data_IF_982395504069
#
_entry.id   IF_982395504069
#
_cell.length_a   1.000
_cell.length_b   1.000
_cell.length_c   1.000
_cell.angle_alpha   90.00
_cell.angle_beta   90.00
_cell.angle_gamma   90.00
#
_symmetry.space_group_name_H-M   'P 1'
#
loop_
_entity.id
_entity.type
_entity.pdbx_description
1 polymer ?
#
# COMPACT_ATOMS: atom_id res chain seq x y z
N UNK A 1 -4.69 10.83 -2.15
CA UNK A 1 -6.55 11.33 -2.02
C UNK A 1 -6.99 11.13 -0.44
N UNK A 2 -7.13 9.93 0.11
CA UNK A 2 -8.03 9.71 1.12
C UNK A 2 -7.84 10.74 2.40
N UNK A 3 -6.07 11.01 2.13
CA UNK A 3 -5.67 12.02 3.03
C UNK A 3 -6.25 13.77 3.19
N UNK A 4 -6.04 14.20 1.90
CA UNK A 4 -6.00 15.70 1.25
C UNK A 4 -7.80 15.59 2.03
N UNK A 5 -9.09 14.50 1.29
CA UNK A 5 -10.10 14.66 1.39
C UNK A 5 -10.61 14.83 3.06
N UNK A 6 -9.62 13.92 3.39
CA UNK A 6 -10.73 13.92 5.21
C UNK A 6 -9.73 14.95 6.19
N UNK A 7 -8.72 15.87 5.45
CA UNK A 7 -8.16 17.17 5.84
C UNK A 7 -9.00 18.66 5.62
N UNK A 8 -9.74 17.89 4.47
CA UNK A 8 -10.95 19.30 4.08
C UNK A 8 -12.15 19.06 4.97
N UNK A 9 -12.57 17.59 5.21
CA UNK A 9 -13.56 17.09 5.80
C UNK A 9 -13.88 17.64 7.32
N UNK A 10 -12.96 17.50 7.68
CA UNK A 10 -12.50 17.18 8.96
C UNK A 10 -11.99 18.73 9.78
N UNK A 11 -11.87 19.82 8.81
CA UNK A 11 -11.21 21.45 8.94
C UNK A 11 -12.23 21.83 9.41
N UNK A 12 -12.33 23.00 10.44
CA UNK A 12 -13.50 23.75 10.69
C UNK A 12 -13.52 25.05 9.79
N UNK A 13 -12.83 25.22 8.69
CA UNK A 13 -12.66 25.97 7.22
C UNK A 13 -12.31 24.94 6.43
N UNK A 14 -12.87 24.66 5.20
CA UNK A 14 -12.97 23.17 4.63
C UNK A 14 -12.63 24.29 2.99
N UNK A 15 -12.71 25.31 3.07
CA UNK A 15 -12.81 26.55 2.22
C UNK A 15 -11.03 26.83 1.90
N UNK A 16 -10.22 27.62 3.20
CA UNK A 16 -8.69 27.58 3.54
C UNK A 16 -8.54 25.91 2.78
N UNK A 17 -8.40 24.95 3.61
CA UNK A 17 -7.64 23.64 3.10
C UNK A 17 -7.94 23.44 1.55
N UNK A 18 -9.09 23.59 0.88
CA UNK A 18 -8.80 23.99 -0.38
C UNK A 18 -8.19 24.18 -1.18
N UNK A 19 -7.78 25.75 -0.44
CA UNK A 19 -6.89 26.81 -1.48
C UNK A 19 -5.50 26.46 -1.21
N UNK A 20 -5.54 25.63 0.03
CA UNK A 20 -3.94 25.19 0.22
C UNK A 20 -3.66 24.34 -0.19
N UNK A 21 -4.45 23.41 -0.44
CA UNK A 21 -4.04 22.16 -1.19
C UNK A 21 -3.95 22.63 -2.95
N UNK A 22 -4.68 23.10 -3.07
CA UNK A 22 -4.66 23.38 -4.58
C UNK A 22 -3.45 24.58 -4.77
N UNK A 23 -3.29 25.63 -3.87
CA UNK A 23 -1.73 25.79 -4.35
C UNK A 23 -0.24 25.04 -4.13
N UNK A 24 -0.31 24.12 -2.90
CA UNK A 24 0.45 22.65 -3.09
C UNK A 24 0.48 22.27 -3.96
N UNK A 25 -0.39 21.78 -4.90
CA UNK A 25 -0.29 21.22 -6.39
C UNK A 25 -0.16 22.51 -7.22
N UNK A 26 -0.08 23.39 -7.14
CA UNK A 26 0.40 25.14 -8.49
C UNK A 26 -0.58 24.77 -9.40
N UNK A 27 -1.57 24.62 -8.97
CA UNK A 27 -2.61 25.12 -9.99
C UNK A 27 -3.52 25.99 -9.62
N UNK A 28 -3.84 26.65 -10.51
CA UNK A 28 -4.52 27.91 -10.61
C UNK A 28 -6.37 27.50 -10.52
N UNK A 29 -7.21 28.58 -9.96
CA UNK A 29 -8.37 28.40 -10.08
C UNK A 29 -9.26 28.01 -11.47
N UNK A 30 -8.47 28.75 -12.25
CA UNK A 30 -9.18 28.52 -13.67
C UNK A 30 -8.83 27.15 -14.46
N UNK A 31 -7.32 26.65 -14.00
CA UNK A 31 -7.43 25.10 -14.03
C UNK A 31 -8.21 24.23 -13.55
N UNK A 32 -8.41 24.49 -12.03
CA UNK A 32 -9.43 23.34 -11.43
C UNK A 32 -10.65 23.55 -11.83
N UNK A 33 -11.21 25.08 -11.90
CA UNK A 33 -12.59 24.90 -12.62
C UNK A 33 -13.17 24.11 -14.24
N UNK A 34 -11.90 24.53 -15.02
CA UNK A 34 -11.97 24.22 -16.15
C UNK A 34 -12.15 22.32 -16.07
N UNK A 35 -11.28 21.99 -15.31
CA UNK A 35 -10.70 20.28 -15.57
C UNK A 35 -12.05 19.51 -14.53
N UNK A 36 -13.53 20.66 -13.75
CA UNK A 36 -14.57 20.15 -13.26
C UNK A 36 -15.45 20.30 -14.17
N UNK A 37 -15.35 21.04 -15.33
CA UNK A 37 -16.84 21.86 -16.06
C UNK A 37 -17.27 22.41 -15.41
N UNK A 38 -16.37 23.41 -13.88
CA UNK A 38 -17.71 24.59 -13.52
C UNK A 38 -16.95 26.11 -14.13
N UNK A 39 -17.84 27.25 -13.24
CA UNK A 39 -17.12 28.14 -13.38
C UNK A 39 -16.07 28.33 -12.73
N UNK A 40 -14.88 28.96 -12.76
CA UNK A 40 -13.81 29.91 -11.80
C UNK A 40 -14.14 30.51 -10.34
N UNK A 41 -15.60 31.29 -11.03
CA UNK A 41 -15.95 31.63 -9.44
C UNK A 41 -16.84 30.89 -8.60
N UNK A 42 -16.71 29.11 -9.07
CA UNK A 42 -17.49 28.25 -8.01
C UNK A 42 -16.02 28.50 -6.70
N UNK A 43 -14.65 28.12 -7.49
CA UNK A 43 -13.87 27.45 -6.63
C UNK A 43 -13.81 28.87 -6.09
N UNK A 44 -13.34 29.95 -6.33
CA UNK A 44 -13.12 31.11 -5.73
C UNK A 44 -14.06 31.22 -4.41
N UNK A 45 -15.68 31.10 -4.55
CA UNK A 45 -16.56 30.87 -3.55
C UNK A 45 -16.38 30.03 -2.06
N UNK A 46 -16.10 28.78 -2.75
CA UNK A 46 -15.51 27.88 -1.66
C UNK A 46 -14.21 28.46 -1.06
N UNK A 47 -13.33 28.70 -1.82
CA UNK A 47 -12.01 28.93 -1.19
C UNK A 47 -11.45 30.35 -0.49
N UNK A 48 -12.74 31.18 -0.98
CA UNK A 48 -13.31 32.75 0.15
C UNK A 48 -14.07 32.37 1.32
N UNK A 49 -14.66 31.13 1.14
CA UNK A 49 -15.50 30.91 2.44
C UNK A 49 -17.06 31.58 2.53
N UNK A 50 -17.50 31.93 1.22
CA UNK A 50 -18.91 32.49 0.88
C UNK A 50 -19.93 31.35 0.74
N UNK A 51 -18.98 30.45 0.75
CA UNK A 51 -19.80 28.96 0.27
C UNK A 51 -19.05 28.36 1.88
N UNK A 52 -20.15 27.58 3.15
CA UNK A 52 -19.31 27.55 4.36
C UNK A 52 -18.98 26.02 4.80
N UNK A 53 -19.67 25.15 3.58
CA UNK A 53 -19.48 23.71 3.18
C UNK A 53 -19.29 22.98 1.90
N UNK A 54 -18.44 22.54 1.57
CA UNK A 54 -18.41 21.68 0.21
C UNK A 54 -19.23 20.67 0.70
N UNK A 55 -19.70 20.07 -0.51
CA UNK A 55 -20.39 18.79 -0.27
C UNK A 55 -19.28 17.71 -0.45
N UNK A 56 -19.57 16.41 0.31
CA UNK A 56 -18.26 15.18 0.18
C UNK A 56 -18.13 15.00 -1.54
N UNK A 57 -19.58 14.82 -2.66
CA UNK A 57 -18.96 14.63 -3.97
C UNK A 57 -18.24 15.74 -4.51
N UNK A 58 -18.50 16.80 -3.82
CA UNK A 58 -17.61 18.44 -4.83
C UNK A 58 -16.02 17.83 -4.10
N UNK A 59 -16.01 17.77 -2.90
CA UNK A 59 -14.71 17.65 -2.55
C UNK A 59 -14.00 16.51 -3.02
N UNK A 60 -14.68 15.15 -3.42
CA UNK A 60 -13.95 14.15 -4.07
C UNK A 60 -13.60 14.63 -5.48
N UNK A 61 -14.74 15.06 -6.08
CA UNK A 61 -13.87 15.74 -7.65
C UNK A 61 -13.11 16.39 -7.62
N UNK A 62 -13.17 17.53 -6.73
CA UNK A 62 -12.01 18.70 -6.37
C UNK A 62 -10.92 17.99 -6.50
N UNK A 63 -10.36 17.28 -5.38
CA UNK A 63 -9.08 16.62 -5.12
C UNK A 63 -8.79 15.60 -6.22
N UNK A 64 -9.84 14.87 -6.58
CA UNK A 64 -9.56 14.03 -7.80
C UNK A 64 -8.69 14.52 -9.43
N UNK A 65 -9.72 16.08 -9.04
CA UNK A 65 -8.82 17.23 -10.53
C UNK A 65 -7.82 17.41 -10.17
N UNK A 66 -7.42 17.52 -8.94
CA UNK A 66 -5.94 18.28 -9.22
C UNK A 66 -4.74 17.14 -8.86
N UNK A 67 -5.19 15.88 -8.50
CA UNK A 67 -4.57 15.02 -8.81
C UNK A 67 -4.22 14.37 -10.07
N UNK A 68 -5.19 14.44 -11.21
CA UNK A 68 -5.18 14.14 -12.70
C UNK A 68 -4.59 15.61 -13.06
N UNK A 69 -4.63 16.45 -12.77
CA UNK A 69 -3.81 17.39 -13.76
C UNK A 69 -2.12 17.78 -13.37
N UNK A 70 -1.81 17.26 -11.88
CA UNK A 70 -0.64 17.39 -11.56
C UNK A 70 0.04 16.00 -12.30
N UNK A 71 -0.94 14.99 -12.09
CA UNK A 71 -0.23 13.64 -13.48
C UNK A 71 0.13 14.24 -14.66
N UNK A 72 -1.24 14.74 -15.19
CA UNK A 72 -0.74 15.45 -16.42
C UNK A 72 0.76 16.11 -16.75
N UNK A 73 0.88 16.99 -15.61
CA UNK A 73 2.14 18.11 -15.63
C UNK A 73 3.21 17.23 -14.94
N UNK A 74 3.31 16.14 -15.21
CA UNK A 74 4.98 15.31 -14.70
C UNK A 74 4.28 14.44 -13.02
N UNK A 75 3.73 15.03 -12.58
CA UNK A 75 3.45 14.06 -11.27
C UNK A 75 4.23 14.97 -10.24
N UNK A 76 4.89 15.85 -10.05
CA UNK A 76 5.62 16.46 -9.36
C UNK A 76 5.24 16.15 -7.64
N UNK A 77 3.65 16.79 -7.15
CA UNK A 77 3.71 17.05 -6.09
C UNK A 77 2.60 15.40 -5.80
N UNK A 78 2.35 14.91 -6.22
CA UNK A 78 2.49 13.44 -5.89
C UNK A 78 3.72 12.39 -5.92
N UNK A 79 4.49 12.58 -6.74
CA UNK A 79 5.61 12.06 -6.53
C UNK A 79 6.22 12.27 -5.09
N UNK A 80 6.40 13.94 -4.66
CA UNK A 80 6.82 14.07 -3.44
C UNK A 80 5.89 13.53 -2.02
N UNK A 81 4.81 13.18 -2.34
CA UNK A 81 3.98 13.09 -1.37
C UNK A 81 3.91 11.42 -1.03
N UNK A 82 4.20 10.44 -2.50
CA UNK A 82 4.57 9.46 -2.42
C UNK A 82 5.79 8.78 -1.93
N UNK A 83 6.59 10.04 -2.22
CA UNK A 83 8.24 10.10 -1.31
C UNK A 83 8.11 9.71 0.09
N UNK A 84 6.79 10.16 0.81
CA UNK A 84 6.86 10.02 1.98
C UNK A 84 6.37 8.65 2.74
N UNK A 85 5.83 7.88 1.34
CA UNK A 85 5.22 6.30 1.63
C UNK A 85 5.67 5.34 0.65
N UNK A 86 6.79 5.76 0.12
CA UNK A 86 7.39 4.92 -0.80
C UNK A 86 8.43 4.24 0.42
N UNK A 87 8.58 3.13 0.35
CA UNK A 87 9.56 2.51 1.34
C UNK A 87 10.60 2.50 0.51
N UNK A 88 11.49 3.38 1.15
CA UNK A 88 12.50 4.02 1.27
C UNK A 88 13.55 3.39 0.44
N UNK A 89 13.54 1.99 0.50
CA UNK A 89 13.90 0.89 0.19
C UNK A 89 13.22 0.21 -1.46
N UNK A 90 14.18 0.19 -2.33
CA UNK A 90 14.62 -0.62 -3.47
C UNK A 90 14.60 -1.92 -2.99
N UNK A 91 14.38 -2.81 -2.25
CA UNK A 91 14.02 -3.94 -2.32
C UNK A 91 12.57 -4.22 -1.75
N UNK A 92 11.41 -3.18 -1.59
CA UNK A 92 10.00 -3.38 -1.72
C UNK A 92 9.33 -2.83 -3.48
N UNK A 93 9.22 -4.59 -3.78
CA UNK A 93 8.86 -4.64 -5.95
C UNK A 93 7.30 -4.16 -5.19
N UNK A 94 6.34 -4.37 -4.49
CA UNK A 94 4.82 -3.64 -4.57
C UNK A 94 4.55 -3.93 -2.65
N UNK A 95 3.64 -2.74 -2.42
CA UNK A 95 2.76 -2.31 -1.64
C UNK A 95 1.41 -2.32 -1.60
N UNK A 96 0.93 -2.65 -1.13
CA UNK A 96 -1.10 -2.14 -1.21
C UNK A 96 -1.59 -2.61 -0.14
N UNK A 97 -2.49 -1.73 0.03
CA UNK A 97 -3.88 -1.80 1.34
C UNK A 97 -4.67 -1.98 0.54
N UNK A 98 -5.84 -3.34 1.25
CA UNK A 98 -7.31 -3.38 0.68
C UNK A 98 -8.05 -2.73 1.24
N UNK A 99 -9.03 -2.56 0.55
CA UNK A 99 -10.27 -1.79 0.73
C UNK A 99 -11.09 -2.48 1.65
N UNK A 100 -11.15 -3.84 1.75
CA UNK A 100 -12.03 -4.37 2.88
C UNK A 100 -10.97 -5.74 2.92
N UNK A 101 -11.16 -6.18 4.26
CA UNK A 101 -10.74 -7.43 4.43
C UNK A 101 -10.68 -8.54 3.49
N UNK A 102 -9.34 -9.87 3.37
CA UNK A 102 -9.74 -10.57 2.16
C UNK A 102 -9.26 -11.95 2.92
N UNK A 103 -9.61 -12.93 2.97
CA UNK A 103 -9.27 -14.59 3.39
C UNK A 103 -7.74 -14.46 2.99
N UNK A 104 -7.01 -15.22 4.31
CA UNK A 104 -5.81 -15.52 3.02
C UNK A 104 -6.22 -17.38 2.20
N UNK A 105 -7.27 -17.52 2.52
CA UNK A 105 -7.97 -18.59 1.42
C UNK A 105 -7.48 -17.85 0.32
N UNK A 106 -8.45 -16.71 -0.11
CA UNK A 106 -8.64 -15.68 -1.45
C UNK A 106 -6.81 -15.81 -2.31
N UNK A 107 -6.33 -14.85 -0.93
CA UNK A 107 -4.77 -14.79 -1.79
C UNK A 107 -3.68 -15.88 -1.95
N UNK A 108 -4.02 -17.14 -1.21
CA UNK A 108 -3.63 -18.21 -1.49
C UNK A 108 -4.02 -18.95 -3.44
N UNK A 109 -5.08 -18.87 -3.48
CA UNK A 109 -5.36 -19.33 -4.30
C UNK A 109 -5.49 -18.26 -5.57
N UNK A 110 -5.25 -16.95 -5.54
CA UNK A 110 -4.62 -16.09 -6.40
C UNK A 110 -3.13 -16.58 -6.81
N UNK A 111 -2.15 -16.66 -5.79
CA UNK A 111 -1.00 -17.23 -6.08
C UNK A 111 -0.41 -18.51 -6.34
N UNK A 112 -1.12 -19.18 -6.46
CA UNK A 112 -1.16 -20.81 -6.77
C UNK A 112 -0.48 -21.37 -5.43
N UNK A 113 -1.34 -20.71 -4.42
CA UNK A 113 -0.37 -20.73 -2.73
C UNK A 113 -0.38 -22.56 -2.54
N UNK A 114 0.98 -23.40 -1.72
CA UNK A 114 0.80 -24.64 -1.55
C UNK A 114 1.19 -24.18 0.15
N UNK A 115 0.26 -24.22 1.33
CA UNK A 115 0.47 -24.43 2.59
C UNK A 115 1.63 -25.56 3.23
N UNK A 116 2.60 -24.51 4.07
CA UNK A 116 3.82 -25.14 4.41
C UNK A 116 3.82 -25.48 5.83
N UNK A 117 2.88 -24.66 6.75
CA UNK A 117 3.08 -24.56 7.60
C UNK A 117 1.65 -23.91 8.22
N UNK A 118 0.97 -23.71 9.55
CA UNK A 118 0.36 -23.63 10.68
C UNK A 118 -1.37 -23.02 9.27
N UNK A 119 -1.65 -24.47 8.46
CA UNK A 119 -2.92 -23.91 8.04
C UNK A 119 -4.26 -23.66 8.42
N UNK A 120 -4.79 -24.45 9.76
CA UNK A 120 -5.91 -23.70 10.18
C UNK A 120 -5.61 -22.08 10.45
N UNK A 121 -4.65 -21.74 10.91
CA UNK A 121 -4.85 -20.34 10.54
C UNK A 121 -4.94 -19.80 9.07
N UNK A 122 -5.63 -20.26 8.14
CA UNK A 122 -5.78 -19.85 6.63
C UNK A 122 -7.37 -19.18 6.63
N UNK A 123 -7.92 -19.64 7.92
CA UNK A 123 -9.25 -18.88 8.12
C UNK A 123 -9.15 -16.40 8.30
N UNK A 124 -7.74 -16.60 8.69
CA UNK A 124 -7.44 -15.21 9.15
C UNK A 124 -7.69 -14.37 8.04
N UNK A 125 -7.88 -13.15 8.19
CA UNK A 125 -8.30 -12.07 7.20
C UNK A 125 -7.25 -11.06 7.68
N UNK A 126 -6.50 -10.43 5.87
CA UNK A 126 -5.58 -9.59 5.90
C UNK A 126 -6.01 -8.34 5.38
N UNK A 127 -5.56 -6.88 5.52
CA UNK A 127 -6.13 -5.58 5.21
C UNK A 127 -4.88 -5.17 3.95
N UNK A 128 -3.55 -5.87 3.77
CA UNK A 128 -2.86 -5.82 2.64
C UNK A 128 -1.70 -6.66 2.49
N UNK A 129 -0.55 -6.54 1.88
CA UNK A 129 0.03 -7.42 1.42
C UNK A 129 1.47 -6.34 1.16
N UNK A 130 2.75 -6.83 0.87
CA UNK A 130 4.26 -5.99 1.12
C UNK A 130 4.98 -7.58 -0.08
N UNK A 131 5.03 -7.01 -1.46
CA UNK A 131 5.85 -8.23 -1.90
C UNK A 131 7.73 -7.49 -2.00
N UNK A 132 8.22 -8.37 -1.38
CA UNK A 132 9.59 -8.08 -0.90
C UNK A 132 10.99 -8.63 -1.70
N UNK A 133 11.70 -7.68 -2.57
CA UNK A 133 13.17 -9.01 -3.03
C UNK A 133 14.20 -9.02 -1.68
N UNK A 134 14.09 -10.16 -1.31
CA UNK A 134 14.98 -11.11 0.08
C UNK A 134 16.87 -10.81 -0.07
N UNK A 135 17.16 -10.50 -1.29
CA UNK A 135 18.30 -10.34 -1.80
C UNK A 135 18.71 -8.63 -1.56
N UNK A 136 17.49 -8.06 -2.13
CA UNK A 136 18.16 -6.76 -1.72
C UNK A 136 17.74 -6.17 -0.19
N UNK A 137 16.74 -6.86 0.34
CA UNK A 137 16.14 -6.47 1.75
C UNK A 137 17.11 -7.01 2.55
N UNK A 138 18.20 -7.88 2.25
CA UNK A 138 19.08 -8.12 3.62
C UNK A 138 20.62 -7.64 3.19
N UNK A 139 20.72 -6.58 1.98
CA UNK A 139 21.97 -6.36 1.78
C UNK A 139 21.38 -4.76 2.36
N UNK A 140 20.63 -3.77 1.83
CA UNK A 140 19.95 -2.45 1.75
C UNK A 140 19.53 -1.99 3.29
N UNK A 141 18.80 -3.16 3.52
CA UNK A 141 17.58 -2.49 4.71
C UNK A 141 18.83 -2.80 6.02
N UNK A 142 18.35 -2.09 6.97
CA UNK A 142 18.53 -1.88 8.44
C UNK A 142 17.55 -2.59 9.04
N UNK A 143 17.04 -2.64 10.27
CA UNK A 143 16.26 -3.30 10.85
C UNK A 143 15.35 -2.63 11.36
N UNK A 144 15.25 -1.00 11.79
CA UNK A 144 14.29 -0.61 11.42
C UNK A 144 13.57 0.07 9.90
N UNK A 145 14.26 -0.22 9.25
CA UNK A 145 13.39 0.01 7.84
C UNK A 145 12.86 -1.58 7.60
N UNK A 146 13.05 -2.64 8.32
CA UNK A 146 12.26 -3.81 8.10
C UNK A 146 10.70 -3.80 8.78
N UNK A 147 11.06 -2.63 9.55
CA UNK A 147 8.91 -1.99 10.06
C UNK A 147 8.17 -1.42 8.82
N UNK A 148 9.20 -0.48 7.81
CA UNK A 148 8.79 -0.71 6.44
C UNK A 148 7.68 -1.54 5.88
N UNK A 149 7.95 -2.96 5.78
CA UNK A 149 7.24 -3.94 5.56
C UNK A 149 5.99 -3.98 6.24
N UNK A 150 5.89 -3.61 7.31
CA UNK A 150 4.49 -3.79 7.72
C UNK A 150 3.45 -2.48 7.26
N UNK A 151 4.01 -1.55 6.26
CA UNK A 151 2.75 -0.85 5.93
C UNK A 151 2.52 0.20 6.91
N UNK A 152 0.54 0.30 7.22
CA UNK A 152 0.07 0.75 7.94
C UNK A 152 -0.64 -0.20 8.94
N UNK A 153 -0.41 -1.73 8.62
CA UNK A 153 -0.75 -2.48 9.44
C UNK A 153 -0.44 -4.16 9.47
N UNK A 154 -0.04 -4.75 10.45
CA UNK A 154 0.59 -5.84 10.80
C UNK A 154 -0.50 -7.10 10.26
N UNK A 155 -1.52 -6.88 10.47
CA UNK A 155 -2.51 -7.51 9.28
C UNK A 155 -2.68 -7.51 7.97
N UNK A 156 -1.30 -8.16 7.46
CA UNK A 156 -0.82 -8.13 6.24
C UNK A 156 0.04 -9.70 5.77
N UNK A 157 -0.05 -9.98 4.52
CA UNK A 157 0.96 -11.05 4.33
C UNK A 157 2.27 -10.23 3.67
N UNK A 158 3.08 -10.60 4.16
CA UNK A 158 4.85 -10.22 3.66
C UNK A 158 5.25 -11.50 2.73
N UNK A 159 5.25 -10.93 1.43
CA UNK A 159 5.49 -12.17 0.31
C UNK A 159 6.94 -11.72 0.19
N UNK A 160 7.85 -12.92 0.17
CA UNK A 160 9.55 -12.31 -0.11
C UNK A 160 9.81 -13.41 -1.28
N UNK A 161 10.60 -12.82 -2.54
CA UNK A 161 10.71 -12.91 -3.48
C UNK A 161 12.03 -13.15 -3.67
N UNK A 162 12.63 -13.78 -4.56
CA UNK A 162 14.38 -14.21 -4.76
C UNK A 162 14.57 -15.23 -3.49
N UNK A 163 13.96 -15.55 -2.63
CA UNK A 163 14.49 -16.79 -1.79
C UNK A 163 15.11 -18.12 -2.23
N UNK A 164 16.08 -18.54 -1.28
CA UNK A 164 16.50 -19.60 -2.22
C UNK A 164 15.90 -21.13 -1.00
N UNK A 165 15.95 -20.76 0.20
CA UNK A 165 15.05 -21.74 1.05
C UNK A 165 13.65 -21.67 1.83
N UNK A 166 13.16 -19.65 2.02
CA UNK A 166 12.39 -19.58 2.73
C UNK A 166 13.32 -19.01 4.97
N UNK A 167 14.23 -19.80 5.02
CA UNK A 167 15.20 -19.41 5.92
C UNK A 167 15.05 -18.16 6.38
N UNK A 168 15.66 -16.90 5.57
CA UNK A 168 16.09 -15.94 6.12
C UNK A 168 15.01 -14.90 6.45
N UNK A 169 13.58 -14.72 5.38
CA UNK A 169 12.63 -14.68 5.47
C UNK A 169 12.34 -14.63 6.64
N UNK A 170 11.97 -15.96 7.29
CA UNK A 170 11.70 -16.55 8.53
C UNK A 170 12.53 -15.85 9.71
N UNK A 171 13.78 -15.92 9.68
CA UNK A 171 14.55 -14.79 10.77
C UNK A 171 14.16 -13.93 10.58
N UNK A 172 14.21 -13.17 9.43
CA UNK A 172 13.83 -11.63 10.11
C UNK A 172 12.82 -11.84 10.71
N UNK A 173 11.14 -12.25 9.94
CA UNK A 173 9.99 -12.34 11.06
C UNK A 173 10.11 -12.55 12.29
N UNK A 174 11.35 -13.17 12.39
CA UNK A 174 11.03 -13.75 13.91
C UNK A 174 11.87 -12.74 14.53
N UNK A 175 12.72 -12.06 14.38
CA UNK A 175 13.38 -11.16 15.14
C UNK A 175 12.38 -9.65 15.25
N UNK A 176 11.69 -9.12 14.10
CA UNK A 176 10.76 -8.05 14.00
C UNK A 176 9.96 -8.10 15.27
N UNK A 177 9.63 -6.76 16.18
CA UNK A 177 8.30 -6.25 17.30
C UNK A 177 6.83 -7.17 16.82
N UNK A 178 6.93 -6.62 15.15
CA UNK A 178 5.76 -6.40 14.92
C UNK A 178 5.70 -7.90 13.87
N UNK A 179 4.25 -8.74 13.84
CA UNK A 179 4.40 -10.28 13.43
C UNK A 179 3.45 -10.42 12.30
N UNK A 180 3.36 -10.06 11.07
CA UNK A 180 3.01 -10.44 9.57
C UNK A 180 1.50 -11.38 9.67
N UNK A 181 -0.07 -11.26 9.37
CA UNK A 181 -0.78 -11.88 9.44
C UNK A 181 -0.20 -13.41 8.67
N UNK A 182 0.25 -13.36 7.55
CA UNK A 182 0.92 -14.62 6.57
C UNK A 182 2.46 -14.16 6.30
N UNK A 183 3.10 -15.39 5.89
CA UNK A 183 4.61 -15.45 5.03
C UNK A 183 3.56 -15.63 3.87
N UNK A 184 4.29 -15.32 2.56
CA UNK A 184 4.59 -16.07 1.18
C UNK A 184 6.20 -16.35 1.11
N UNK A 185 6.22 -17.16 0.63
CA UNK A 185 7.76 -17.32 -0.16
C UNK A 185 7.49 -17.43 -1.91
N UNK A 186 8.58 -17.11 -2.22
CA UNK A 186 8.34 -17.34 -4.20
C UNK A 186 9.93 -17.47 -4.37
N UNK A 187 9.75 -18.55 -5.51
CA UNK A 187 11.38 -18.79 -6.38
C UNK A 187 11.71 -19.70 -5.59
N UNK A 188 11.27 -20.55 -4.56
CA UNK A 188 12.05 -22.10 -3.69
C UNK A 188 11.60 -23.07 -4.63
N UNK A 189 13.10 -23.64 -4.31
CA UNK A 189 12.58 -25.25 -5.25
C UNK A 189 12.85 -26.08 -4.00
N UNK A 190 13.16 -25.91 -2.37
CA UNK A 190 12.80 -26.48 -1.83
C UNK A 190 12.84 -25.93 -0.62
N UNK A 191 12.31 -25.84 0.46
CA UNK A 191 11.96 -24.94 2.01
C UNK A 191 13.07 -25.95 2.91
N UNK A 192 13.59 -24.59 3.44
CA UNK A 192 13.96 -25.23 4.75
C UNK A 192 13.46 -25.64 5.96
N UNK A 193 13.54 -26.70 6.69
CA UNK A 193 12.86 -27.41 7.92
C UNK A 193 13.06 -26.18 8.95
N UNK A 194 13.58 -25.40 8.93
CA UNK A 194 14.44 -24.46 9.98
C UNK A 194 13.03 -23.19 9.91
N UNK A 195 13.06 -23.04 8.25
CA UNK A 195 11.76 -22.61 8.46
C UNK A 195 10.45 -22.39 8.44
N UNK A 196 10.37 -23.81 8.24
CA UNK A 196 8.45 -24.46 9.03
C UNK A 196 8.48 -24.00 10.34
N UNK A 197 9.83 -24.67 10.90
CA UNK A 197 9.67 -25.08 12.51
C UNK A 197 9.35 -23.41 12.72
N UNK A 198 10.10 -22.01 12.46
CA UNK A 198 10.19 -20.81 12.94
C UNK A 198 8.52 -20.16 12.84
N UNK A 199 8.02 -21.04 11.68
CA UNK A 199 6.80 -20.52 11.47
C UNK A 199 5.71 -20.84 12.53
N UNK A 200 5.92 -22.46 12.78
CA UNK A 200 5.05 -22.48 13.49
C UNK A 200 5.49 -22.41 15.00
N UNK A 201 6.30 -21.80 15.51
CA UNK A 201 6.70 -21.19 16.87
C UNK A 201 6.52 -20.16 16.67
N UNK A 202 6.16 -18.89 15.38
CA UNK A 202 5.67 -17.84 15.26
C UNK A 202 4.24 -17.91 15.47
N UNK A 203 3.77 -18.86 15.29
CA UNK A 203 2.24 -19.17 14.61
C UNK A 203 1.88 -18.14 13.60
N UNK A 204 2.61 -18.46 12.34
CA UNK A 204 2.13 -17.34 11.11
C UNK A 204 2.38 -18.52 10.28
N UNK A 205 1.02 -18.84 9.22
CA UNK A 205 0.88 -19.65 8.24
C UNK A 205 2.16 -18.73 7.37
N UNK A 206 2.80 -20.06 6.74
CA UNK A 206 4.10 -20.00 5.60
C UNK A 206 3.41 -20.57 4.94
N UNK A 207 3.01 -19.69 3.27
CA UNK A 207 2.83 -19.78 2.29
C UNK A 207 3.56 -20.49 0.96
N UNK A 208 3.86 -21.25 0.06
CA UNK A 208 4.84 -21.07 -1.24
C UNK A 208 4.24 -21.20 -2.24
N UNK A 209 4.32 -19.94 -3.14
CA UNK A 209 3.63 -19.41 -4.40
C UNK A 209 4.21 -19.90 -5.14
N UNK A 210 3.46 -21.18 -6.24
CA UNK A 210 3.82 -21.58 -7.39
C UNK A 210 3.72 -20.48 -8.55
N UNK A 211 3.59 -19.06 -8.58
CA UNK A 211 3.79 -18.42 -9.77
C UNK A 211 5.31 -18.43 -10.44
N UNK A 212 5.24 -18.26 -11.79
CA UNK A 212 6.42 -18.75 -12.49
C UNK A 212 7.49 -17.77 -12.03
N UNK A 213 6.97 -16.17 -12.05
CA UNK A 213 7.99 -15.38 -11.97
C UNK A 213 7.28 -14.14 -10.99
N UNK A 214 7.96 -13.51 -10.96
CA UNK A 214 7.31 -12.11 -9.44
C UNK A 214 6.62 -10.92 -10.33
N UNK A 215 6.61 -11.21 -11.65
CA UNK A 215 5.99 -10.29 -12.67
C UNK A 215 4.03 -10.80 -12.66
N UNK A 216 4.27 -12.07 -12.43
CA UNK A 216 2.94 -12.58 -12.35
C UNK A 216 2.40 -13.20 -11.22
N UNK A 217 3.46 -13.14 -10.24
CA UNK A 217 2.94 -12.99 -9.31
C UNK A 217 2.63 -11.69 -8.33
N UNK A 218 2.88 -10.31 -8.70
CA UNK A 218 2.69 -9.36 -8.47
C UNK A 218 1.08 -8.78 -9.76
N UNK A 219 1.09 -9.18 -10.52
CA UNK A 219 -0.62 -9.32 -11.15
C UNK A 219 -1.92 -10.16 -10.66
N UNK A 220 -1.25 -11.12 -10.00
CA UNK A 220 -2.04 -12.20 -9.61
C UNK A 220 -2.58 -11.50 -8.20
N UNK A 221 -1.89 -10.60 -7.47
CA UNK A 221 -2.45 -10.30 -6.38
C UNK A 221 -2.76 -8.76 -6.30
N UNK A 222 -2.57 -8.26 -7.79
CA UNK A 222 -3.71 -6.62 -8.11
C UNK A 222 -4.98 -7.18 -8.54
N UNK A 223 -5.35 -8.30 -8.65
CA UNK A 223 -6.63 -8.99 -9.28
C UNK A 223 -7.73 -9.24 -8.02
N UNK A 224 -6.76 -8.88 -6.67
CA UNK A 224 -7.61 -8.90 -5.32
C UNK A 224 -8.53 -8.12 -4.90
N UNK A 225 -7.84 -6.60 -5.78
CA UNK A 225 -8.67 -5.51 -5.49
C UNK A 225 -9.24 -4.49 -6.39
#
# INVERSE_FOLDING_TARGET
MKRIIGEIILSDNPGEIMRRWREVFGITQLEIASKLGISPSVISDYEGGRRKSPGSIFIRRFVKGLIELDESSGGKVIKQFSTIFKPSSDAILDLREFPSPISLKDLMKAIDGEVLACEYLLSKKILGYTVVDSIRAILSMSGSDFLQLIGTTSERALIFTRTSTGRSPMVAVRVTPLKPAAVVIHGVKKTDNLAIELAKAERIPLILSKKTNVEELIKALHSLI
#
